data_IF_563507396716
#
_entry.id   IF_563507396716
#
_cell.length_a   1.000
_cell.length_b   1.000
_cell.length_c   1.000
_cell.angle_alpha   90.00
_cell.angle_beta   90.00
_cell.angle_gamma   90.00
#
_symmetry.space_group_name_H-M   'P 1'
#
loop_
_entity.id
_entity.type
_entity.pdbx_description
1 polymer ?
#
# COMPACT_ATOMS: atom_id res chain seq x y z
N UNK A 1 61.42 -40.12 27.00
CA UNK A 1 61.59 -39.57 25.81
C UNK A 1 59.73 -39.21 25.38
N UNK A 2 59.66 -37.91 26.03
CA UNK A 2 57.78 -37.06 26.11
C UNK A 2 57.57 -36.42 24.81
N UNK A 3 56.75 -36.93 24.25
CA UNK A 3 56.33 -35.74 23.33
C UNK A 3 55.34 -35.25 23.67
N UNK A 4 55.28 -34.15 24.20
CA UNK A 4 53.88 -32.75 24.42
C UNK A 4 52.92 -32.82 23.15
N UNK A 5 51.80 -32.93 23.26
CA UNK A 5 51.23 -32.55 21.96
C UNK A 5 50.42 -30.94 22.83
N UNK A 6 50.64 -30.35 21.90
CA UNK A 6 50.06 -28.89 22.27
C UNK A 6 48.97 -29.06 21.74
N UNK A 7 47.98 -28.91 22.24
CA UNK A 7 46.26 -28.56 21.47
C UNK A 7 46.12 -27.00 21.27
N UNK A 8 45.86 -26.74 20.50
CA UNK A 8 45.71 -25.19 20.11
C UNK A 8 44.17 -24.90 19.99
N UNK A 9 43.73 -24.33 21.13
CA UNK A 9 41.82 -24.24 20.68
C UNK A 9 42.19 -23.00 19.42
N UNK A 10 41.37 -23.24 18.45
CA UNK A 10 41.18 -21.93 17.75
C UNK A 10 39.81 -21.79 18.10
N UNK A 11 39.16 -20.75 18.72
CA UNK A 11 37.92 -20.28 19.45
C UNK A 11 37.65 -19.03 18.12
N UNK A 12 36.81 -19.95 17.33
CA UNK A 12 36.01 -19.13 15.74
C UNK A 12 34.84 -18.43 16.35
N UNK A 13 35.40 -17.23 16.55
CA UNK A 13 34.87 -15.79 16.63
C UNK A 13 33.24 -15.60 15.36
N UNK A 14 31.73 -16.18 15.65
CA UNK A 14 31.31 -16.13 15.06
C UNK A 14 30.33 -14.83 15.20
N UNK A 15 30.42 -13.61 14.57
CA UNK A 15 29.79 -13.04 14.20
C UNK A 15 28.73 -12.73 13.80
N UNK A 16 27.56 -12.90 14.68
CA UNK A 16 26.39 -13.03 13.92
C UNK A 16 25.89 -12.11 13.74
N UNK A 17 25.28 -11.77 12.12
CA UNK A 17 25.30 -10.80 11.81
C UNK A 17 23.79 -10.34 11.53
N UNK A 18 23.06 -9.91 12.70
CA UNK A 18 21.78 -9.50 12.88
C UNK A 18 21.18 -8.65 11.31
N UNK A 19 20.39 -9.32 11.11
CA UNK A 19 19.57 -8.49 9.90
C UNK A 19 18.77 -7.39 11.04
N UNK A 20 19.68 -6.80 10.72
CA UNK A 20 18.03 -5.08 10.52
C UNK A 20 17.05 -4.91 9.66
N UNK A 21 16.01 -5.20 10.74
CA UNK A 21 14.69 -5.47 9.90
C UNK A 21 14.67 -3.86 9.61
N UNK A 22 14.11 -3.31 8.62
CA UNK A 22 14.39 -2.24 8.13
C UNK A 22 12.73 -2.44 8.48
N UNK A 23 11.75 -1.25 8.73
CA UNK A 23 10.13 -1.40 8.52
C UNK A 23 9.61 -1.59 7.23
N UNK A 24 9.56 -2.86 6.90
CA UNK A 24 9.11 -2.90 5.51
C UNK A 24 7.55 -2.14 4.76
N UNK A 25 7.51 -1.77 4.09
CA UNK A 25 6.38 -1.36 3.30
C UNK A 25 5.10 -1.91 2.96
N UNK A 26 4.08 -1.65 4.31
CA UNK A 26 2.88 -2.72 4.18
C UNK A 26 2.09 -2.14 2.77
N UNK A 27 1.62 -3.57 2.02
CA UNK A 27 0.48 -3.36 1.03
C UNK A 27 -0.48 -4.27 1.24
N UNK A 28 -1.59 -4.14 1.15
CA UNK A 28 -2.41 -4.95 1.45
C UNK A 28 -3.84 -4.98 0.15
N UNK A 29 -3.76 -5.98 -0.05
CA UNK A 29 -5.35 -5.77 -1.18
C UNK A 29 -6.46 -6.49 -1.30
N UNK A 30 -7.60 -6.44 -1.53
CA UNK A 30 -8.70 -7.37 -1.63
C UNK A 30 -9.49 -6.65 -2.61
N UNK A 31 -10.60 -7.79 -3.17
CA UNK A 31 -11.31 -7.59 -4.32
C UNK A 31 -12.54 -8.44 -4.27
N UNK A 32 -13.50 -8.18 -4.97
CA UNK A 32 -14.45 -9.01 -4.78
C UNK A 32 -14.63 -9.98 -5.94
N UNK A 33 -15.03 -11.17 -5.52
CA UNK A 33 -14.41 -12.22 -5.89
C UNK A 33 -15.58 -13.19 -6.79
N UNK A 34 -16.27 -12.08 -7.11
CA UNK A 34 -17.74 -12.52 -7.99
C UNK A 34 -17.51 -11.51 -9.29
N UNK A 35 -16.43 -10.78 -9.09
CA UNK A 35 -16.35 -9.59 -10.58
C UNK A 35 -15.14 -10.42 -11.60
N UNK A 36 -15.68 -10.10 -12.79
CA UNK A 36 -14.88 -10.80 -13.63
C UNK A 36 -14.29 -9.59 -14.46
N UNK A 37 -13.13 -9.17 -13.88
CA UNK A 37 -12.11 -8.26 -14.29
C UNK A 37 -12.06 -7.67 -15.50
N UNK A 38 -12.09 -9.08 -16.50
CA UNK A 38 -11.62 -9.29 -17.61
C UNK A 38 -12.65 -8.13 -18.72
N UNK A 39 -13.94 -7.88 -17.87
CA UNK A 39 -15.17 -6.87 -18.98
C UNK A 39 -14.08 -5.76 -18.46
N UNK A 40 -13.76 -5.11 -17.91
CA UNK A 40 -13.24 -3.79 -17.71
C UNK A 40 -11.97 -3.26 -18.31
N UNK A 41 -12.23 -2.04 -19.11
CA UNK A 41 -11.34 -1.65 -20.13
C UNK A 41 -10.74 -0.47 -20.11
N UNK A 42 -11.63 0.45 -19.28
CA UNK A 42 -12.11 1.84 -19.71
C UNK A 42 -11.93 2.00 -17.77
N UNK A 43 -11.29 3.70 -17.55
CA UNK A 43 -11.65 3.90 -15.64
C UNK A 43 -11.33 5.47 -16.06
N UNK A 44 -12.03 6.41 -15.80
CA UNK A 44 -12.35 7.22 -15.14
C UNK A 44 -11.78 7.93 -13.54
N UNK A 45 -11.62 8.90 -13.55
CA UNK A 45 -11.04 9.83 -11.84
C UNK A 45 -12.69 9.89 -11.51
N UNK A 46 -12.58 9.28 -10.25
CA UNK A 46 -14.29 9.82 -9.55
C UNK A 46 -13.31 10.55 -8.27
N UNK A 47 -13.08 10.06 -7.09
CA UNK A 47 -12.58 10.68 -6.09
C UNK A 47 -10.60 10.98 -5.91
N UNK A 48 -10.33 11.85 -5.83
CA UNK A 48 -8.74 11.95 -5.29
C UNK A 48 -8.39 13.12 -4.30
N UNK A 49 -8.13 12.80 -3.02
CA UNK A 49 -8.23 13.53 -1.97
C UNK A 49 -6.51 13.29 -1.37
N UNK A 50 -5.64 14.30 -1.35
CA UNK A 50 -4.85 14.46 -0.45
C UNK A 50 -4.45 15.84 -0.18
N UNK A 51 -3.93 15.90 1.06
CA UNK A 51 -3.60 17.07 1.84
C UNK A 51 -2.26 18.40 1.22
N UNK A 52 -1.82 17.20 0.35
CA UNK A 52 -0.63 18.08 -0.09
C UNK A 52 -1.00 17.83 -1.89
N UNK A 53 -1.00 18.67 -2.84
CA UNK A 53 -1.80 18.91 -4.03
C UNK A 53 -0.53 18.13 -4.78
N UNK A 54 0.98 18.53 -4.60
CA UNK A 54 2.19 18.10 -5.49
C UNK A 54 2.25 16.36 -5.09
N UNK A 55 1.40 15.94 -3.59
CA UNK A 55 1.69 14.27 -3.70
C UNK A 55 0.24 13.81 -4.66
N UNK A 56 -0.52 14.51 -4.11
CA UNK A 56 -2.01 14.09 -5.03
C UNK A 56 -1.43 13.93 -6.33
N UNK A 57 -1.24 14.44 -7.07
CA UNK A 57 -0.76 14.50 -8.69
C UNK A 57 0.27 13.26 -9.17
N UNK A 58 1.23 13.25 -8.02
CA UNK A 58 1.66 12.51 -7.87
C UNK A 58 1.43 11.07 -7.79
N UNK A 59 0.25 10.43 -7.30
CA UNK A 59 -0.68 9.70 -6.45
C UNK A 59 -1.25 9.05 -7.95
N UNK A 60 -2.10 10.12 -8.67
CA UNK A 60 -2.53 10.27 -10.23
C UNK A 60 -1.81 9.46 -11.03
N UNK A 61 -0.70 10.26 -11.12
CA UNK A 61 0.50 9.39 -12.25
C UNK A 61 0.63 8.39 -12.39
N UNK A 62 0.85 7.72 -10.70
CA UNK A 62 1.59 6.45 -10.77
C UNK A 62 0.18 5.53 -10.94
N UNK A 63 -0.52 5.86 -10.42
CA UNK A 63 -2.35 4.80 -10.79
C UNK A 63 -2.54 4.67 -11.93
N UNK A 64 -2.41 6.07 -12.89
CA UNK A 64 -2.43 6.07 -14.19
C UNK A 64 -1.59 5.35 -15.16
N UNK A 65 -0.37 5.47 -14.85
CA UNK A 65 0.73 4.37 -15.18
C UNK A 65 0.09 3.01 -15.26
N UNK A 66 0.37 2.68 -13.74
CA UNK A 66 0.12 1.44 -13.71
C UNK A 66 -1.08 0.54 -14.32
N UNK A 67 -2.09 1.36 -14.33
CA UNK A 67 -3.66 1.27 -15.06
C UNK A 67 -3.04 0.92 -16.51
N UNK A 68 -2.65 1.75 -17.28
CA UNK A 68 -2.83 1.47 -18.76
C UNK A 68 -1.59 0.60 -18.97
N UNK A 69 -0.41 0.20 -18.26
CA UNK A 69 0.31 -1.00 -18.13
C UNK A 69 -0.11 -2.38 -18.07
N UNK A 70 -1.29 -1.88 -17.82
CA UNK A 70 -2.23 -3.55 -17.56
C UNK A 70 -3.30 -3.74 -18.97
N UNK A 71 -3.33 -2.25 -19.55
CA UNK A 71 -3.88 -2.25 -20.97
C UNK A 71 -5.35 -1.30 -20.26
N UNK A 72 -5.67 -0.58 -19.23
CA UNK A 72 -6.63 -0.21 -18.97
C UNK A 72 -6.51 1.35 -19.75
N UNK A 73 -7.90 1.59 -20.11
CA UNK A 73 -7.63 3.59 -21.11
C UNK A 73 -8.07 4.60 -20.18
N UNK A 74 -7.89 5.91 -19.80
CA UNK A 74 -7.97 6.59 -19.38
C UNK A 74 -9.46 7.42 -20.06
N UNK A 75 -10.43 7.81 -19.36
CA UNK A 75 -11.35 8.41 -20.33
C UNK A 75 -11.28 9.64 -19.61
N UNK A 76 -12.01 10.56 -19.67
CA UNK A 76 -12.24 11.37 -19.08
C UNK A 76 -13.64 11.57 -18.28
N UNK A 77 -14.49 10.41 -18.39
CA UNK A 77 -16.02 10.73 -17.81
C UNK A 77 -16.71 9.37 -18.29
N UNK A 78 -17.37 8.52 -17.16
CA UNK A 78 -17.86 7.34 -18.16
C UNK A 78 -17.04 5.89 -18.21
N UNK A 79 -15.59 5.82 -17.83
CA UNK A 79 -15.37 4.60 -17.41
C UNK A 79 -16.12 3.75 -17.28
N UNK A 80 -15.59 2.08 -17.32
CA UNK A 80 -16.46 1.21 -17.08
C UNK A 80 -15.63 0.96 -15.53
N UNK A 81 -15.02 1.41 -14.92
CA UNK A 81 -14.66 1.27 -13.78
C UNK A 81 -14.28 3.21 -13.50
N UNK A 82 -15.03 3.19 -12.10
CA UNK A 82 -14.39 4.65 -11.52
C UNK A 82 -13.33 4.32 -10.39
N UNK A 83 -12.14 4.94 -10.64
CA UNK A 83 -11.00 4.75 -9.28
C UNK A 83 -11.08 6.31 -8.56
N UNK A 84 -11.21 5.90 -7.32
CA UNK A 84 -10.95 6.63 -5.91
C UNK A 84 -9.49 6.48 -5.60
N UNK A 85 -8.85 7.46 -5.26
CA UNK A 85 -7.51 7.58 -3.98
C UNK A 85 -7.88 8.52 -3.19
N UNK A 86 -7.12 8.33 -1.98
CA UNK A 86 -6.70 9.48 -0.92
C UNK A 86 -5.81 8.65 -0.02
N UNK A 87 -4.67 9.74 0.09
CA UNK A 87 -3.76 9.53 0.60
C UNK A 87 -4.03 10.42 2.22
N UNK A 88 -3.43 10.08 3.63
CA UNK A 88 -3.16 11.02 4.70
C UNK A 88 -1.90 10.70 4.66
N UNK A 89 -1.61 11.96 5.07
CA UNK A 89 -0.25 11.97 5.35
C UNK A 89 -0.16 12.60 7.08
N UNK A 90 -0.93 11.97 7.93
CA UNK A 90 -0.59 12.75 8.90
C UNK A 90 -1.08 11.37 9.97
N UNK A 91 -1.03 11.53 10.80
CA UNK A 91 -1.08 10.58 12.69
C UNK A 91 -2.14 9.75 12.05
N UNK A 92 -2.31 8.64 13.54
CA UNK A 92 -3.27 7.37 13.27
C UNK A 92 -5.24 8.27 13.41
N UNK A 93 -5.38 9.09 14.16
CA UNK A 93 -6.28 9.76 14.77
C UNK A 93 -7.11 10.32 13.32
N UNK A 94 -6.76 10.69 12.35
CA UNK A 94 -7.46 11.46 11.39
C UNK A 94 -7.99 10.23 10.45
N UNK A 95 -7.53 9.26 10.08
CA UNK A 95 -7.69 7.56 9.54
C UNK A 95 -9.25 7.04 9.97
N UNK A 96 -9.15 7.59 11.25
CA UNK A 96 -10.36 6.86 12.11
C UNK A 96 -11.72 7.30 11.17
N UNK A 97 -11.85 8.72 11.34
CA UNK A 97 -12.31 9.69 10.75
C UNK A 97 -12.96 9.48 9.61
N UNK A 98 -11.87 9.47 8.95
CA UNK A 98 -12.28 9.22 7.54
C UNK A 98 -12.89 7.96 7.15
N UNK A 99 -12.72 6.64 7.79
CA UNK A 99 -13.47 5.53 7.05
C UNK A 99 -14.90 5.34 7.63
N UNK A 100 -15.18 6.47 8.63
CA UNK A 100 -16.68 6.85 9.31
C UNK A 100 -17.35 7.18 8.34
N UNK A 101 -16.84 8.40 7.36
CA UNK A 101 -17.54 9.04 6.81
C UNK A 101 -17.77 8.93 4.88
N UNK A 102 -17.23 7.90 4.74
CA UNK A 102 -16.97 6.49 3.52
C UNK A 102 -18.37 5.99 3.26
N UNK A 103 -19.15 5.63 4.38
CA UNK A 103 -20.06 5.01 4.29
C UNK A 103 -19.78 3.84 5.03
N UNK A 104 -20.75 3.30 5.93
CA UNK A 104 -20.40 2.12 7.06
C UNK A 104 -21.11 0.98 5.94
N UNK A 105 -20.43 0.19 6.25
CA UNK A 105 -20.75 -1.50 5.20
C UNK A 105 -19.64 -2.25 5.48
N UNK A 106 -18.39 -2.02 5.35
CA UNK A 106 -17.25 -2.68 4.99
C UNK A 106 -16.81 -3.20 6.42
N UNK A 107 -16.98 -4.55 6.99
CA UNK A 107 -16.41 -4.68 7.99
C UNK A 107 -15.16 -5.45 7.61
N UNK A 108 -14.12 -4.83 7.43
CA UNK A 108 -12.22 -5.76 8.03
C UNK A 108 -12.28 -6.53 9.19
N UNK A 109 -12.95 -7.94 8.68
CA UNK A 109 -12.45 -8.56 9.78
C UNK A 109 -10.68 -8.74 9.60
N UNK A 110 -9.95 -8.18 10.61
CA UNK A 110 -8.68 -8.74 10.83
C UNK A 110 -7.80 -7.66 11.00
N UNK A 111 -7.97 -6.00 11.07
CA UNK A 111 -7.37 -5.15 10.83
C UNK A 111 -7.26 -4.22 12.56
N UNK A 112 -7.43 -4.44 13.02
CA UNK A 112 -8.17 -3.44 14.59
C UNK A 112 -7.03 -4.15 15.58
N UNK A 113 -6.59 -5.12 15.76
CA UNK A 113 -6.55 -5.56 17.28
C UNK A 113 -5.63 -6.05 17.68
N UNK A 114 -4.34 -5.49 18.17
CA UNK A 114 -2.86 -5.78 18.53
C UNK A 114 -1.83 -4.73 18.30
N UNK A 115 -1.98 -3.27 18.60
CA UNK A 115 -0.85 -2.32 18.95
C UNK A 115 -1.26 -2.01 20.12
N UNK A 116 -0.47 -2.92 20.98
CA UNK A 116 -0.20 -2.92 22.55
C UNK A 116 0.55 -1.28 22.55
N UNK A 117 0.08 -0.64 23.37
CA UNK A 117 0.70 0.54 23.89
C UNK A 117 1.96 0.50 24.74
N UNK A 118 3.22 1.00 23.52
CA UNK A 118 4.41 1.37 24.47
C UNK A 118 5.16 2.56 24.28
N UNK A 119 5.32 3.48 24.44
CA UNK A 119 6.01 5.02 23.50
C UNK A 119 5.79 5.25 22.47
N UNK A 120 4.65 5.40 22.04
CA UNK A 120 4.67 6.03 20.79
C UNK A 120 5.40 7.35 20.56
N UNK A 121 7.03 7.71 20.24
CA UNK A 121 6.93 8.36 18.98
C UNK A 121 6.35 8.71 18.00
N UNK A 122 5.65 9.76 18.03
CA UNK A 122 4.90 10.10 17.23
C UNK A 122 5.51 10.31 15.58
N UNK A 123 5.78 9.09 15.11
CA UNK A 123 6.65 8.61 13.67
C UNK A 123 5.58 9.42 12.67
N UNK A 124 5.36 9.82 11.61
CA UNK A 124 4.77 10.25 10.32
C UNK A 124 4.21 8.82 9.68
N UNK A 125 3.52 8.45 10.05
CA UNK A 125 3.10 7.36 8.87
C UNK A 125 2.02 7.81 7.61
N UNK A 126 2.32 7.66 5.95
CA UNK A 126 1.02 8.31 5.24
C UNK A 126 0.39 6.67 4.98
N UNK A 127 -0.56 6.90 4.65
CA UNK A 127 -1.61 5.92 3.98
C UNK A 127 -1.64 6.34 2.82
N UNK A 128 -1.86 5.44 1.41
CA UNK A 128 -2.91 5.76 0.25
C UNK A 128 -3.41 4.49 0.21
N UNK A 129 -4.81 4.70 -0.21
CA UNK A 129 -5.64 3.77 -0.73
C UNK A 129 -6.27 4.20 -2.06
N UNK A 130 -6.52 3.29 -2.74
CA UNK A 130 -6.73 3.17 -3.94
C UNK A 130 -8.05 2.09 -4.45
N UNK A 131 -9.02 2.88 -4.63
CA UNK A 131 -10.22 2.34 -4.94
C UNK A 131 -10.90 1.91 -6.20
N UNK A 132 -11.15 0.84 -6.54
CA UNK A 132 -12.05 0.49 -8.19
C UNK A 132 -13.14 0.02 -7.73
N UNK A 133 -14.15 1.17 -8.30
CA UNK A 133 -15.80 0.77 -8.02
C UNK A 133 -16.42 0.77 -9.60
N UNK A 134 -16.77 -0.39 -10.06
CA UNK A 134 -17.67 -0.65 -10.96
C UNK A 134 -18.74 0.52 -11.36
N UNK A 135 -18.54 1.40 -12.22
CA UNK A 135 -19.30 2.12 -12.48
C UNK A 135 -21.07 2.27 -12.67
N UNK A 136 -21.38 1.20 -13.16
CA UNK A 136 -22.60 0.79 -13.86
C UNK A 136 -23.17 0.81 -12.28
N UNK A 137 -22.83 -0.44 -11.64
CA UNK A 137 -23.34 -1.49 -10.14
C UNK A 137 -22.86 -0.86 -9.11
N UNK A 138 -21.69 0.81 -9.05
CA UNK A 138 -21.47 1.88 -7.67
C UNK A 138 -21.02 0.85 -6.89
N UNK A 139 -20.78 -0.41 -6.85
CA UNK A 139 -19.70 -1.76 -6.42
C UNK A 139 -18.58 -1.21 -6.11
N UNK A 140 -17.76 -1.67 -4.76
CA UNK A 140 -16.34 -1.31 -4.80
C UNK A 140 -16.18 -3.02 -5.46
N UNK A 141 -15.26 -2.98 -6.21
CA UNK A 141 -14.48 -4.30 -6.79
C UNK A 141 -12.99 -4.51 -6.29
N UNK A 142 -12.47 -3.51 -6.60
CA UNK A 142 -11.28 -3.71 -5.74
C UNK A 142 -10.61 -2.58 -4.62
N UNK A 143 -9.93 -2.96 -3.99
CA UNK A 143 -9.19 -2.33 -2.80
C UNK A 143 -7.77 -2.26 -2.81
N UNK A 144 -7.04 -1.45 -2.53
CA UNK A 144 -5.58 -1.18 -2.56
C UNK A 144 -5.08 -0.31 -1.06
N UNK A 145 -4.49 -0.64 -0.29
CA UNK A 145 -4.11 -0.05 0.81
C UNK A 145 -2.42 -0.08 0.83
N UNK A 146 -1.61 0.90 1.09
CA UNK A 146 -0.46 0.90 1.77
C UNK A 146 -0.02 2.07 2.51
N UNK A 147 0.86 1.11 3.46
CA UNK A 147 1.77 2.19 4.57
C UNK A 147 2.75 2.43 4.55
N UNK A 148 3.60 3.73 4.84
CA UNK A 148 4.53 3.85 4.76
C UNK A 148 5.04 4.85 5.96
N UNK A 149 5.99 4.69 6.53
CA UNK A 149 6.81 5.95 6.94
C UNK A 149 6.99 6.73 6.37
N UNK A 150 6.71 8.32 6.84
CA UNK A 150 7.20 9.45 6.21
C UNK A 150 8.95 9.86 6.83
N UNK A 151 9.35 10.15 5.76
CA UNK A 151 10.34 10.99 6.03
C UNK A 151 10.73 12.36 5.90
N UNK A 152 11.91 13.29 6.14
CA UNK A 152 12.23 14.91 5.97
C UNK A 152 12.21 15.05 4.39
N UNK A 153 12.07 13.78 3.34
CA UNK A 153 12.42 14.15 1.89
C UNK A 153 11.43 13.57 1.18
N UNK A 154 10.83 14.20 0.35
CA UNK A 154 9.35 14.39 -0.35
C UNK A 154 10.07 13.49 -1.57
N UNK A 155 11.15 13.69 -2.21
CA UNK A 155 11.61 12.62 -3.10
C UNK A 155 11.43 11.51 -2.64
N UNK A 156 12.21 10.57 -1.15
CA UNK A 156 11.72 9.49 -0.70
C UNK A 156 10.95 9.12 -0.95
N UNK A 157 9.85 10.25 0.12
CA UNK A 157 8.30 9.57 0.26
C UNK A 157 7.68 9.62 -1.27
N UNK A 158 7.96 10.21 -2.34
CA UNK A 158 7.15 9.80 -3.51
C UNK A 158 7.79 8.66 -3.99
N UNK A 159 9.42 8.21 -4.18
CA UNK A 159 9.74 6.83 -4.65
C UNK A 159 9.13 6.20 -3.30
N UNK A 160 8.94 5.96 -2.36
CA UNK A 160 8.34 5.06 -1.75
C UNK A 160 6.74 4.41 -2.25
N UNK A 161 5.76 5.66 -2.19
CA UNK A 161 4.53 6.24 -2.63
C UNK A 161 4.54 5.31 -3.90
N UNK A 162 5.27 5.37 -5.07
CA UNK A 162 5.66 4.86 -6.41
C UNK A 162 5.14 3.51 -6.42
N UNK A 163 6.42 3.00 -5.18
CA UNK A 163 6.55 1.69 -5.32
C UNK A 163 5.25 0.94 -4.45
N UNK A 164 4.74 1.64 -3.54
CA UNK A 164 4.00 1.38 -2.89
C UNK A 164 2.81 0.72 -3.98
N UNK A 165 2.34 1.84 -4.97
CA UNK A 165 1.61 1.61 -5.98
C UNK A 165 1.29 0.27 -6.97
N UNK A 166 3.16 0.22 -6.99
CA UNK A 166 3.29 -0.86 -8.22
C UNK A 166 2.73 -2.42 -7.16
N UNK A 167 3.31 -2.23 -6.13
CA UNK A 167 3.16 -3.09 -5.42
C UNK A 167 2.10 -3.57 -5.23
N UNK A 168 0.32 -2.86 -5.01
CA UNK A 168 -0.75 -3.03 -4.76
C UNK A 168 -1.02 -3.16 -6.48
N UNK A 169 -0.87 -2.91 -7.28
CA UNK A 169 -1.40 -3.93 -8.53
C UNK A 169 -0.06 -4.87 -9.20
N UNK A 170 0.18 -5.41 -8.88
CA UNK A 170 1.56 -6.17 -8.90
C UNK A 170 0.71 -7.72 -9.25
N UNK A 171 -0.53 -8.15 -8.58
CA UNK A 171 -1.41 -9.06 -9.03
C UNK A 171 -2.66 -8.60 -9.33
N UNK A 172 -2.39 -7.45 -9.78
CA UNK A 172 -3.96 -6.86 -10.61
C UNK A 172 -3.90 -7.04 -12.48
N UNK A 173 -4.75 -7.42 -13.01
CA UNK A 173 -6.11 -7.98 -12.50
C UNK A 173 -5.84 -9.06 -11.53
N UNK A 174 -7.22 -9.05 -11.05
CA UNK A 174 -6.73 -10.52 -10.05
C UNK A 174 -6.98 -11.92 -11.04
N UNK A 175 -6.42 -12.85 -11.14
CA UNK A 175 -6.62 -14.16 -11.89
C UNK A 175 -8.55 -14.92 -11.81
N UNK A 176 -9.32 -15.05 -12.56
CA UNK A 176 -10.37 -15.54 -12.55
C UNK A 176 -10.19 -16.79 -12.05
N UNK A 177 -11.14 -17.06 -10.38
CA UNK A 177 -10.69 -18.40 -10.20
C UNK A 177 -11.87 -18.97 -11.04
#
# INVERSE_FOLDING_TARGET
MNFLQRAGCIMALALGVMPLTTPAQQVVTDYDHSVHFSQYHTYSWGHLHCSDPLFESRIKDSVDQVLQSKGWQLVPDGGDVTVSAVAILKNQKEYTTFYNGLGGGWRWHGWGTGWATTNVEDVPVGTVIVDLYDTAGKGLIWRGVARSMLSDKPEKDTAKMRKAIDKMFSHFPPAAE
#
